data_IF_682973427253
#
_entry.id   IF_682973427253
#
_cell.length_a   1.000
_cell.length_b   1.000
_cell.length_c   1.000
_cell.angle_alpha   90.00
_cell.angle_beta   90.00
_cell.angle_gamma   90.00
#
_symmetry.space_group_name_H-M   'P 1'
#
loop_
_entity.id
_entity.type
_entity.pdbx_description
1 polymer ?
#
# COMPACT_ATOMS: atom_id res chain seq x y z
N UNK A 1 -10.24 5.71 8.96
CA UNK A 1 -8.94 6.25 8.71
C UNK A 1 -8.84 7.78 9.25
N UNK A 2 -7.95 8.76 9.50
CA UNK A 2 -8.14 9.71 10.14
C UNK A 2 -6.98 10.31 10.06
N UNK A 3 -6.71 11.38 9.61
CA UNK A 3 -5.59 12.35 9.30
C UNK A 3 -5.18 12.86 10.38
N UNK A 4 -3.92 12.35 11.28
CA UNK A 4 -3.43 13.44 12.16
C UNK A 4 -2.70 14.11 11.75
N UNK A 5 -1.99 15.50 12.65
CA UNK A 5 -1.24 16.89 12.67
C UNK A 5 0.27 15.77 12.64
N UNK A 6 0.79 15.23 13.72
CA UNK A 6 1.84 14.16 13.66
C UNK A 6 2.34 13.25 12.67
N UNK A 7 1.07 12.60 11.54
CA UNK A 7 1.68 12.30 10.60
C UNK A 7 2.68 13.07 9.74
N UNK A 8 2.71 14.42 9.42
CA UNK A 8 3.10 15.37 8.55
C UNK A 8 4.63 15.11 8.21
N UNK A 9 5.69 14.95 9.07
CA UNK A 9 6.99 14.92 8.94
C UNK A 9 7.20 14.13 8.23
N UNK A 10 6.77 12.40 9.01
CA UNK A 10 7.22 11.92 8.35
C UNK A 10 6.53 11.10 6.70
N UNK A 11 5.57 11.51 6.41
CA UNK A 11 4.84 11.68 5.06
C UNK A 11 5.33 12.60 4.17
N UNK A 12 6.14 13.96 4.63
CA UNK A 12 6.61 14.21 3.52
C UNK A 12 8.22 14.07 3.52
N UNK A 13 9.02 12.97 4.32
CA UNK A 13 9.98 12.85 4.17
C UNK A 13 9.35 11.32 3.66
N UNK A 14 8.91 10.62 3.46
CA UNK A 14 8.71 9.20 2.72
C UNK A 14 8.22 9.66 1.38
N UNK A 15 7.43 10.41 1.34
CA UNK A 15 7.14 10.88 -0.36
C UNK A 15 8.21 11.81 -0.85
N UNK A 16 8.95 12.67 -0.56
CA UNK A 16 10.30 12.85 -0.52
C UNK A 16 11.33 11.77 -1.47
N UNK A 17 10.87 10.48 -0.51
CA UNK A 17 12.22 9.95 -1.27
C UNK A 17 11.51 9.10 -2.69
N UNK A 18 9.70 9.14 -2.74
CA UNK A 18 9.36 8.14 -3.78
C UNK A 18 9.08 9.35 -4.88
N UNK A 19 9.41 10.39 -5.00
CA UNK A 19 8.93 11.51 -5.79
C UNK A 19 10.47 11.49 -6.51
N UNK A 20 11.84 11.50 -5.53
CA UNK A 20 13.14 11.14 -5.74
C UNK A 20 13.30 10.16 -6.63
N UNK A 21 12.48 9.41 -6.91
CA UNK A 21 12.71 7.56 -7.64
C UNK A 21 13.63 6.84 -6.79
N UNK A 22 13.92 7.23 -5.08
CA UNK A 22 14.58 6.17 -4.13
C UNK A 22 13.70 5.41 -3.11
N UNK A 23 12.31 5.28 -3.38
CA UNK A 23 11.72 5.09 -2.24
C UNK A 23 11.47 3.37 -2.42
N UNK A 24 12.03 3.24 -1.41
CA UNK A 24 11.88 1.69 -1.29
C UNK A 24 10.42 1.02 -1.85
N UNK A 25 10.57 -0.35 -2.48
CA UNK A 25 9.76 -0.79 -3.13
C UNK A 25 8.19 -1.37 -2.07
N UNK A 26 9.44 -1.74 -1.01
CA UNK A 26 8.58 -2.58 0.52
C UNK A 26 8.84 -2.00 1.48
N UNK A 27 7.67 -0.93 2.06
CA UNK A 27 7.47 -0.21 3.17
C UNK A 27 7.06 -0.67 4.68
N UNK A 28 7.78 -1.10 5.36
CA UNK A 28 7.54 -1.90 6.63
C UNK A 28 6.78 -0.47 7.50
N UNK A 29 6.03 -0.71 7.91
CA UNK A 29 5.69 0.94 9.01
C UNK A 29 5.07 -0.16 10.33
N UNK A 30 6.13 0.44 11.13
CA UNK A 30 5.41 0.19 12.68
C UNK A 30 5.59 1.08 13.79
N UNK A 31 3.84 1.12 13.79
CA UNK A 31 3.16 2.04 14.71
C UNK A 31 2.62 1.20 16.18
N UNK A 32 2.04 2.18 16.96
CA UNK A 32 1.33 1.87 17.55
C UNK A 32 -0.60 2.08 17.36
N UNK A 33 -1.03 1.13 17.77
CA UNK A 33 -2.63 1.12 17.48
C UNK A 33 -2.96 2.59 17.48
N UNK A 34 -3.57 2.98 16.62
CA UNK A 34 -4.56 4.50 16.36
C UNK A 34 -3.36 5.48 16.16
N UNK A 35 -2.14 5.68 15.91
CA UNK A 35 -1.38 6.38 15.77
C UNK A 35 -1.49 6.63 13.98
N UNK A 36 -2.32 6.22 13.62
CA UNK A 36 -2.61 6.76 12.11
C UNK A 36 -1.59 6.24 10.64
N UNK A 37 -1.23 4.94 11.23
CA UNK A 37 -0.18 4.36 9.83
C UNK A 37 -1.05 3.83 8.78
N UNK A 38 -2.37 3.80 9.19
CA UNK A 38 -3.08 3.53 7.94
C UNK A 38 -3.60 4.90 7.39
N UNK A 39 -3.87 5.77 7.46
CA UNK A 39 -3.88 7.11 6.82
C UNK A 39 -2.54 7.51 6.31
N UNK A 40 -1.18 7.60 6.78
CA UNK A 40 -0.26 7.49 5.89
C UNK A 40 0.09 6.90 4.86
N UNK A 41 -0.31 5.40 5.23
CA UNK A 41 -0.29 4.23 4.11
C UNK A 41 -1.06 4.77 3.02
N UNK A 42 -2.26 5.13 3.11
CA UNK A 42 -3.35 5.94 2.22
C UNK A 42 -2.88 7.31 1.34
N UNK A 43 -2.48 7.62 2.56
CA UNK A 43 -1.48 9.53 1.78
C UNK A 43 -0.89 8.83 0.51
N UNK A 44 0.53 8.13 1.20
CA UNK A 44 1.07 7.47 0.03
C UNK A 44 1.07 6.96 -1.06
N UNK A 45 -0.16 5.96 -0.85
CA UNK A 45 -0.94 5.22 -2.11
C UNK A 45 -1.40 6.26 -3.03
N UNK A 46 -2.25 7.44 -2.73
CA UNK A 46 -2.64 8.30 -2.97
C UNK A 46 -1.86 9.17 -3.93
N UNK A 47 -0.63 9.43 -3.56
CA UNK A 47 -0.01 9.97 -4.13
C UNK A 47 0.77 8.94 -5.72
N UNK A 48 0.96 7.79 -4.89
CA UNK A 48 1.29 6.72 -6.30
C UNK A 48 0.68 6.57 -7.12
N UNK A 49 -0.37 6.53 -7.04
CA UNK A 49 -1.71 6.71 -8.07
C UNK A 49 -2.13 7.40 -8.52
N UNK A 50 -1.76 8.61 -7.93
CA UNK A 50 -2.41 9.77 -8.63
C UNK A 50 -1.07 10.23 -10.53
N UNK A 51 -1.85 10.35 -11.36
CA UNK A 51 -1.15 10.91 -12.49
C UNK A 51 -0.92 11.95 -12.74
N UNK A 52 -1.35 13.10 -12.03
CA UNK A 52 -1.36 14.43 -11.97
C UNK A 52 -0.69 14.68 -10.47
N UNK A 53 0.28 14.22 -10.08
CA UNK A 53 0.25 15.01 -8.50
C UNK A 53 1.29 16.31 -8.73
N UNK A 54 0.55 16.86 -7.37
CA UNK A 54 0.49 18.18 -7.14
C UNK A 54 1.45 18.57 -5.92
N UNK A 55 2.77 18.81 -6.43
CA UNK A 55 4.13 18.57 -5.08
C UNK A 55 4.01 17.11 -4.67
N UNK A 56 3.64 17.32 -2.91
CA UNK A 56 3.27 16.29 -2.22
C UNK A 56 2.04 15.26 -2.11
N UNK A 57 0.87 16.13 -3.34
CA UNK A 57 -0.40 15.93 -3.06
C UNK A 57 -0.98 15.26 -4.02
N UNK A 58 -1.72 13.78 -3.83
CA UNK A 58 -2.90 13.96 -4.86
C UNK A 58 -3.64 14.88 -5.67
N UNK A 59 -3.99 14.80 -6.34
CA UNK A 59 -4.45 16.15 -7.17
C UNK A 59 -6.44 16.30 -7.02
N UNK A 60 -6.63 14.83 -6.50
CA UNK A 60 -8.46 14.37 -6.27
C UNK A 60 -9.02 14.44 -7.46
N UNK A 61 -8.44 14.79 -9.02
CA UNK A 61 -9.62 14.39 -10.32
C UNK A 61 -8.84 14.06 -10.97
N UNK A 62 -7.62 13.36 -11.40
CA UNK A 62 -7.78 12.57 -12.62
C UNK A 62 -8.10 10.99 -12.33
N UNK A 63 -8.52 10.28 -13.37
CA UNK A 63 -9.02 9.57 -13.10
C UNK A 63 -8.63 7.98 -12.17
N UNK A 64 -7.33 8.09 -11.85
CA UNK A 64 -6.48 7.34 -10.67
C UNK A 64 -7.27 7.83 -9.66
N UNK A 65 -7.20 8.92 -9.23
CA UNK A 65 -7.49 9.31 -7.49
C UNK A 65 -9.72 9.36 -7.49
N UNK A 66 -10.02 9.66 -8.77
CA UNK A 66 -11.59 9.44 -8.62
C UNK A 66 -11.68 7.63 -8.50
N UNK A 67 -11.14 6.78 -8.76
CA UNK A 67 -10.96 5.53 -8.71
C UNK A 67 -10.53 5.23 -6.99
N UNK A 68 -9.42 5.95 -6.73
CA UNK A 68 -9.13 5.57 -5.32
C UNK A 68 -10.17 6.53 -4.73
N UNK A 69 -11.17 7.60 -4.53
CA UNK A 69 -11.83 7.61 -3.96
C UNK A 69 -13.18 7.08 -3.81
N UNK A 70 -13.47 6.19 -5.02
CA UNK A 70 -14.36 5.59 -4.95
C UNK A 70 -14.46 4.23 -4.11
N UNK A 71 -13.20 3.97 -4.12
CA UNK A 71 -12.54 2.92 -3.52
C UNK A 71 -12.54 1.86 -4.21
N UNK A 72 -12.61 1.74 -5.85
CA UNK A 72 -12.45 0.52 -6.74
C UNK A 72 -11.52 0.66 -8.04
N UNK A 73 -10.23 1.21 -7.20
CA UNK A 73 -8.71 1.90 -7.89
C UNK A 73 -8.39 -0.06 -8.32
N UNK A 74 -8.35 -0.41 -9.94
CA UNK A 74 -8.15 -1.55 -9.92
C UNK A 74 -5.75 -2.02 -9.94
N UNK A 75 -5.48 -0.99 -9.60
CA UNK A 75 -3.98 -1.15 -9.59
C UNK A 75 -4.15 -0.90 -7.75
N UNK A 76 -5.02 -1.06 -7.14
CA UNK A 76 -4.95 -0.74 -5.31
C UNK A 76 -5.50 -2.06 -4.69
N UNK A 77 -4.49 -2.86 -4.04
CA UNK A 77 -4.76 -4.06 -3.64
C UNK A 77 -4.66 -3.63 -1.90
N UNK A 78 -5.57 -4.49 -1.22
CA UNK A 78 -5.79 -4.29 0.15
C UNK A 78 -5.46 -5.86 0.65
N UNK A 79 -4.35 -6.36 1.50
CA UNK A 79 -4.21 -7.49 1.93
C UNK A 79 -4.75 -7.41 3.49
N UNK A 80 -5.92 -8.01 4.01
CA UNK A 80 -6.89 -7.92 5.24
C UNK A 80 -6.93 -9.39 5.60
N UNK A 81 -7.68 -9.90 6.22
CA UNK A 81 -7.90 -11.04 6.84
C UNK A 81 -9.42 -10.90 6.66
N UNK A 82 -10.37 -11.93 5.91
CA UNK A 82 -11.42 -12.31 6.03
C UNK A 82 -12.36 -11.56 6.77
N UNK A 83 -13.53 -11.71 6.73
CA UNK A 83 -14.71 -11.22 7.62
C UNK A 83 -14.96 -12.29 8.52
N UNK A 84 -14.66 -11.89 10.18
CA UNK A 84 -14.83 -13.40 10.85
C UNK A 84 -13.20 -14.01 11.03
N UNK A 85 -12.51 -13.65 10.11
CA UNK A 85 -11.08 -14.55 10.79
C UNK A 85 -10.68 -13.48 10.95
N UNK A 86 -9.11 -13.86 12.14
CA UNK A 86 -8.23 -13.21 12.59
C UNK A 86 -6.51 -13.71 12.17
N UNK A 87 -6.86 -14.08 10.69
CA UNK A 87 -5.68 -14.69 10.05
C UNK A 87 -5.83 -14.44 8.60
N UNK A 88 -4.44 -13.67 8.18
CA UNK A 88 -4.14 -13.77 6.88
C UNK A 88 -3.62 -14.54 5.55
N UNK A 89 -4.78 -15.76 4.97
CA UNK A 89 -4.28 -16.24 4.60
C UNK A 89 -3.54 -16.57 3.25
N UNK A 90 -2.87 -17.87 2.48
CA UNK A 90 -2.37 -17.67 1.47
C UNK A 90 -2.63 -17.26 0.97
N UNK A 91 -3.98 -17.77 -0.21
CA UNK A 91 -4.59 -17.73 -0.92
C UNK A 91 -5.00 -16.58 -1.29
N UNK A 92 -5.12 -15.67 -0.21
CA UNK A 92 -5.34 -14.19 -0.71
C UNK A 92 -4.52 -13.48 -0.99
N UNK A 93 -2.86 -13.58 -0.17
CA UNK A 93 -1.66 -13.56 -0.83
C UNK A 93 -1.36 -13.65 -2.38
N UNK A 94 -1.64 -15.43 -2.45
CA UNK A 94 -1.69 -15.41 -3.97
C UNK A 94 -2.57 -14.92 -5.41
N UNK A 95 -3.82 -14.64 -4.96
CA UNK A 95 -4.84 -13.93 -5.81
C UNK A 95 -4.05 -12.09 -5.81
N UNK A 96 -3.59 -11.91 -4.92
CA UNK A 96 -2.97 -10.47 -5.69
C UNK A 96 -1.35 -10.81 -6.20
N UNK A 97 -0.89 -11.41 -6.03
CA UNK A 97 0.94 -11.79 -6.16
C UNK A 97 0.19 -12.33 -8.01
N UNK A 98 -0.44 -13.11 -7.87
CA UNK A 98 -0.71 -13.12 -9.83
C UNK A 98 -1.25 -11.94 -10.31
N UNK A 99 -2.36 -11.23 -9.94
CA UNK A 99 -2.73 -10.20 -10.29
C UNK A 99 -1.69 -8.63 -10.60
N UNK A 100 -0.66 -9.10 -9.64
CA UNK A 100 0.49 -8.07 -9.31
C UNK A 100 1.98 -8.23 -10.92
N UNK A 101 1.40 -9.52 -11.07
CA UNK A 101 2.07 -10.07 -12.60
C UNK A 101 1.34 -9.52 -13.96
N UNK A 102 0.30 -9.77 -14.34
CA UNK A 102 -0.16 -8.53 -14.61
C UNK A 102 0.12 -7.23 -15.17
N UNK A 103 -0.05 -6.62 -16.43
CA UNK A 103 0.55 -5.15 -16.81
C UNK A 103 -0.80 -4.40 -15.55
N UNK A 104 -0.20 -3.54 -15.06
CA UNK A 104 -0.99 -2.06 -14.48
C UNK A 104 -2.30 -1.44 -15.35
N UNK A 105 -3.24 -2.03 -14.98
CA UNK A 105 -4.79 -1.54 -15.56
C UNK A 105 -5.15 -0.46 -16.24
N UNK A 106 -4.52 0.58 -15.50
CA UNK A 106 -4.22 2.05 -15.42
C UNK A 106 -3.25 2.52 -16.31
N UNK A 107 -2.34 1.22 -16.53
CA UNK A 107 -0.67 2.26 -17.07
C UNK A 107 0.03 2.80 -16.07
N UNK A 108 -0.03 2.79 -14.51
CA UNK A 108 0.57 3.02 -13.85
C UNK A 108 1.17 2.24 -12.74
N UNK A 109 1.21 2.60 -11.52
CA UNK A 109 2.04 2.10 -10.28
C UNK A 109 0.86 1.00 -10.17
N UNK A 110 1.32 0.05 -9.18
CA UNK A 110 0.38 -1.35 -8.79
C UNK A 110 0.89 -0.65 -7.13
N UNK A 111 -0.39 -0.82 -6.48
CA UNK A 111 0.27 -0.97 -4.81
C UNK A 111 -0.62 -2.16 -4.06
N UNK A 112 0.14 -1.93 -2.68
CA UNK A 112 -0.35 -3.25 -2.10
C UNK A 112 -0.48 -3.38 -0.56
N UNK A 113 -1.29 -2.79 0.37
CA UNK A 113 -1.53 -2.62 1.52
C UNK A 113 -1.41 -3.89 1.89
N UNK A 114 -0.53 -4.56 2.74
CA UNK A 114 -0.94 -5.30 3.98
C UNK A 114 -1.47 -4.72 5.52
N UNK A 115 -3.05 -4.54 6.15
CA UNK A 115 -3.10 -4.42 6.81
C UNK A 115 -2.50 -4.33 8.10
N UNK A 116 -1.85 -5.77 8.38
CA UNK A 116 -0.76 -5.84 9.81
C UNK A 116 -0.66 -7.70 9.07
N UNK A 117 0.64 -6.82 8.91
CA UNK A 117 1.55 -8.07 8.53
C UNK A 117 2.02 -9.29 9.71
N UNK A 118 1.29 -9.12 11.08
CA UNK A 118 1.34 -9.77 12.14
C UNK A 118 0.58 -10.58 11.89
N UNK A 119 -0.48 -10.49 11.18
CA UNK A 119 -1.79 -11.73 11.11
C UNK A 119 -1.35 -12.40 9.71
N UNK A 120 -0.36 -12.32 9.29
CA UNK A 120 0.27 -13.09 8.02
C UNK A 120 0.65 -14.45 8.48
N UNK A 121 0.11 -15.66 7.71
CA UNK A 121 0.13 -16.97 8.52
C UNK A 121 1.69 -17.72 7.71
N UNK A 122 2.44 -18.50 8.15
CA UNK A 122 3.27 -18.60 7.88
C UNK A 122 3.47 -18.92 6.42
N UNK A 123 2.46 -19.33 5.58
CA UNK A 123 2.55 -19.81 4.53
C UNK A 123 2.18 -18.84 3.87
N UNK A 124 1.54 -17.63 3.84
CA UNK A 124 0.94 -16.42 3.23
C UNK A 124 2.21 -14.99 3.69
N UNK A 125 3.15 -15.35 4.54
CA UNK A 125 4.27 -14.74 4.91
C UNK A 125 5.37 -15.42 3.46
N UNK A 126 5.65 -16.39 3.85
CA UNK A 126 6.91 -17.05 2.59
C UNK A 126 6.04 -16.89 1.47
N UNK A 127 4.85 -16.92 1.21
CA UNK A 127 4.71 -16.33 -0.40
C UNK A 127 4.82 -15.14 -0.95
N UNK A 128 4.02 -14.36 0.67
CA UNK A 128 4.73 -12.47 -0.28
C UNK A 128 6.09 -12.46 -0.49
N UNK A 129 7.11 -13.50 0.47
CA UNK A 129 8.65 -12.82 0.24
C UNK A 129 9.16 -12.77 -0.79
N UNK A 130 8.59 -14.03 -1.92
CA UNK A 130 9.05 -13.53 -2.96
C UNK A 130 8.96 -12.82 -4.02
N UNK A 131 7.56 -12.09 -3.83
CA UNK A 131 7.30 -11.44 -4.67
C UNK A 131 7.97 -9.42 -4.08
N UNK A 132 7.90 -9.70 -2.52
CA UNK A 132 8.88 -8.80 -1.88
C UNK A 132 10.20 -8.41 -2.68
N UNK A 133 10.93 -9.49 -2.70
CA UNK A 133 12.40 -9.71 -2.93
C UNK A 133 12.60 -9.36 -4.61
N UNK A 134 11.63 -9.33 -5.28
CA UNK A 134 11.67 -8.92 -6.88
C UNK A 134 10.08 -8.77 -6.98
N UNK A 135 9.65 -7.89 -7.06
CA UNK A 135 8.39 -6.94 -6.99
C UNK A 135 8.43 -6.88 -9.03
N UNK A 136 7.30 -7.36 -9.58
CA UNK A 136 7.38 -5.73 -10.56
C UNK A 136 7.26 -4.96 -10.59
N UNK A 137 7.94 -4.85 -12.18
CA UNK A 137 8.15 -3.15 -12.17
C UNK A 137 7.04 -1.92 -11.49
N UNK A 138 7.39 -0.39 -11.16
CA UNK A 138 6.17 -0.04 -10.48
C UNK A 138 5.32 -0.54 -9.38
N UNK A 139 5.94 -1.69 -8.76
CA UNK A 139 5.33 -2.02 -7.54
C UNK A 139 5.44 -1.57 -6.28
N UNK A 140 4.43 -0.71 -5.09
CA UNK A 140 4.95 -0.83 -4.01
C UNK A 140 4.25 -1.14 -3.03
N UNK A 141 4.62 -1.91 -2.38
CA UNK A 141 4.41 -2.70 -0.69
C UNK A 141 4.68 -2.00 0.87
N UNK A 142 3.37 -1.59 1.28
CA UNK A 142 3.60 -1.22 2.16
C UNK A 142 2.63 -2.06 3.69
N UNK A 143 3.42 -3.25 4.12
CA UNK A 143 3.29 -3.90 5.25
C UNK A 143 2.81 -3.10 6.49
N UNK A 144 2.00 -3.14 7.07
CA UNK A 144 1.38 -2.28 8.36
C UNK A 144 2.37 -3.47 9.46
N UNK A 145 2.61 -3.41 10.65
CA UNK A 145 2.97 -3.98 11.72
C UNK A 145 2.44 -2.53 13.37
N UNK A 146 0.95 -3.06 13.25
CA UNK A 146 0.57 -2.73 14.56
C UNK A 146 1.35 -2.92 16.03
N UNK A 147 1.88 -2.77 16.48
CA UNK A 147 2.61 -3.16 17.89
C UNK A 147 1.50 -3.17 18.70
N UNK A 148 1.19 -3.98 19.99
CA UNK A 148 0.60 -3.79 20.51
C UNK A 148 1.35 -3.69 22.09
#
# INVERSE_FOLDING_TARGET
MRWYPWLRPDFEKLVASYQAGRGHHALLIQALPGMGDDALIYALSRYLLCQQPQGHKSCGHCRGCQLMQAGTHPDYYTLAPEKGKNALGIDAVREVTEKLNEHARLGGAKVVWVTDAALLTDAAANALLKTLEEPPAETWFFPGYPRA
#
